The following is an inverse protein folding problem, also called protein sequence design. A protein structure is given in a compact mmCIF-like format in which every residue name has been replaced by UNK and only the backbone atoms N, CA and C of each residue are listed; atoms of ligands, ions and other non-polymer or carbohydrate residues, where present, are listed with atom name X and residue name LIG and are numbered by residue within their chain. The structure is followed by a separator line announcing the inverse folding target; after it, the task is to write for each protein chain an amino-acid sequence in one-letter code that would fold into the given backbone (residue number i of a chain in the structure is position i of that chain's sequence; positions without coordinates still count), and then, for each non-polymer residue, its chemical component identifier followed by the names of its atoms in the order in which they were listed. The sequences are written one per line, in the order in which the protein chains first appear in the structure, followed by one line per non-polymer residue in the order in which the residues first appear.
data_IF_896311490459
#
_entry.id   IF_896311490459
#
_cell.length_a   1.000
_cell.length_b   1.000
_cell.length_c   1.000
_cell.angle_alpha   90.00
_cell.angle_beta   90.00
_cell.angle_gamma   90.00
#
_symmetry.space_group_name_H-M   'P 1'
#
loop_
_entity.id
_entity.type
_entity.pdbx_description
1 polymer ?
#
# COMPACT_ATOMS: atom_id res chain seq x y z
N UNK A 1 28.43 -16.84 -29.22
CA UNK A 1 27.54 -17.98 -27.97
C UNK A 1 25.77 -17.46 -28.12
N UNK A 2 24.94 -17.77 -28.68
CA UNK A 2 23.69 -17.35 -29.37
C UNK A 2 22.83 -17.84 -27.76
N UNK A 3 22.11 -16.87 -27.11
CA UNK A 3 21.05 -16.97 -26.45
C UNK A 3 19.77 -17.34 -28.04
N UNK A 4 19.57 -18.53 -27.27
CA UNK A 4 17.79 -18.69 -28.12
C UNK A 4 16.70 -18.03 -27.68
N UNK A 5 16.36 -17.22 -27.78
CA UNK A 5 15.44 -16.48 -26.94
C UNK A 5 13.67 -17.53 -27.37
N UNK A 6 13.73 -18.74 -26.70
CA UNK A 6 12.30 -19.45 -27.05
C UNK A 6 11.03 -18.59 -26.34
N UNK A 7 10.99 -17.29 -26.58
CA UNK A 7 9.54 -16.76 -26.34
C UNK A 7 8.10 -17.32 -27.16
N UNK A 8 8.15 -18.68 -27.46
CA UNK A 8 6.81 -18.46 -28.41
C UNK A 8 5.58 -18.00 -27.37
N UNK A 9 4.98 -17.16 -28.10
CA UNK A 9 3.51 -16.25 -27.54
C UNK A 9 2.85 -17.54 -27.23
N UNK A 10 2.40 -17.21 -25.77
CA UNK A 10 1.52 -18.30 -25.21
C UNK A 10 0.04 -17.64 -26.03
N UNK A 11 -0.37 -18.67 -27.64
CA UNK A 11 -1.59 -18.27 -27.72
C UNK A 11 -2.79 -18.93 -26.57
N UNK A 12 -3.68 -17.90 -26.54
CA UNK A 12 -4.90 -17.87 -25.54
C UNK A 12 -5.30 -19.29 -26.50
N UNK A 13 -5.74 -20.44 -25.39
CA UNK A 13 -6.45 -21.81 -25.72
C UNK A 13 -7.82 -21.13 -26.78
N UNK A 14 -7.74 -21.49 -27.69
CA UNK A 14 -9.21 -21.28 -28.35
C UNK A 14 -10.34 -21.96 -27.96
N UNK A 15 -11.46 -21.54 -27.90
CA UNK A 15 -12.36 -21.85 -27.30
C UNK A 15 -12.88 -23.00 -26.46
N UNK A 16 -13.03 -22.54 -25.43
CA UNK A 16 -14.29 -23.16 -24.28
C UNK A 16 -14.50 -24.16 -23.93
N UNK A 17 -13.47 -25.02 -23.17
CA UNK A 17 -14.02 -26.05 -22.07
C UNK A 17 -13.44 -25.88 -21.07
N UNK A 18 -13.79 -25.60 -19.75
CA UNK A 18 -13.19 -25.57 -18.67
C UNK A 18 -13.30 -27.07 -18.09
N UNK A 19 -12.40 -27.82 -17.62
CA UNK A 19 -12.37 -29.31 -17.37
C UNK A 19 -13.36 -28.94 -16.34
N UNK A 20 -14.44 -29.89 -16.34
CA UNK A 20 -15.66 -30.42 -15.08
C UNK A 20 -14.44 -30.60 -13.58
N UNK A 21 -13.77 -31.38 -13.90
CA UNK A 21 -12.80 -32.27 -12.62
C UNK A 21 -12.44 -31.43 -11.42
N UNK A 22 -12.50 -29.67 -12.17
CA UNK A 22 -12.01 -28.94 -10.48
C UNK A 22 -12.11 -28.84 -10.05
N UNK A 23 -13.83 -28.65 -9.65
CA UNK A 23 -14.76 -28.94 -8.61
C UNK A 23 -14.79 -29.62 -7.35
N UNK A 24 -14.46 -30.99 -8.00
CA UNK A 24 -14.27 -32.38 -6.74
C UNK A 24 -13.57 -32.15 -6.25
N UNK A 25 -11.89 -31.76 -6.58
CA UNK A 25 -10.89 -31.63 -5.73
C UNK A 25 -10.97 -30.39 -4.81
N UNK A 26 -11.60 -29.20 -4.65
CA UNK A 26 -11.56 -28.34 -4.10
C UNK A 26 -12.47 -28.24 -2.52
N UNK A 27 -11.82 -28.25 -1.49
CA UNK A 27 -12.38 -28.61 -0.24
C UNK A 27 -12.99 -27.43 0.39
N UNK A 28 -12.25 -26.40 -0.31
CA UNK A 28 -12.66 -25.03 0.79
C UNK A 28 -14.12 -24.29 0.14
N UNK A 29 -15.39 -24.15 0.67
CA UNK A 29 -16.20 -23.62 0.29
C UNK A 29 -16.68 -22.42 -0.40
N UNK A 30 -15.94 -21.79 0.12
CA UNK A 30 -16.16 -20.56 -0.55
C UNK A 30 -15.14 -20.19 -1.55
N UNK A 31 -14.04 -20.91 -2.30
CA UNK A 31 -13.37 -21.09 -3.02
C UNK A 31 -14.45 -21.88 -4.23
N UNK A 32 -14.80 -23.14 -3.70
CA UNK A 32 -15.49 -23.68 -4.82
C UNK A 32 -16.69 -22.76 -5.39
N UNK A 33 -17.15 -21.74 -4.27
CA UNK A 33 -18.50 -21.35 -4.99
C UNK A 33 -17.81 -19.97 -5.85
N UNK A 34 -16.58 -19.37 -5.58
CA UNK A 34 -16.14 -18.22 -6.50
C UNK A 34 -15.99 -18.94 -7.99
N UNK A 35 -15.04 -20.30 -7.72
CA UNK A 35 -14.64 -21.12 -9.38
C UNK A 35 -16.06 -20.89 -9.94
N UNK A 36 -17.24 -21.58 -9.53
CA UNK A 36 -18.41 -21.68 -10.27
C UNK A 36 -19.49 -20.50 -10.78
N UNK A 37 -19.15 -19.29 -9.94
CA UNK A 37 -19.18 -17.78 -10.28
C UNK A 37 -18.77 -17.35 -11.57
N UNK A 38 -17.23 -18.08 -11.85
CA UNK A 38 -16.18 -17.33 -12.49
C UNK A 38 -17.05 -18.54 -14.05
N UNK A 39 -16.82 -19.79 -13.91
CA UNK A 39 -17.33 -20.80 -14.79
C UNK A 39 -18.62 -20.12 -15.82
N UNK A 40 -19.55 -19.39 -14.64
CA UNK A 40 -21.27 -19.16 -15.20
C UNK A 40 -20.69 -17.71 -15.69
N UNK A 41 -19.90 -16.84 -15.46
CA UNK A 41 -19.65 -15.86 -15.88
C UNK A 41 -18.72 -16.04 -17.19
N UNK A 42 -17.88 -16.70 -17.40
CA UNK A 42 -17.71 -16.91 -18.75
C UNK A 42 -18.84 -17.20 -19.53
N UNK A 43 -19.14 -18.34 -19.11
CA UNK A 43 -20.54 -18.81 -19.86
C UNK A 43 -21.78 -17.75 -20.47
N UNK A 44 -21.61 -16.78 -19.73
CA UNK A 44 -22.53 -15.74 -19.60
C UNK A 44 -22.20 -14.61 -21.13
N UNK A 45 -20.89 -14.41 -20.94
CA UNK A 45 -20.17 -13.57 -21.72
C UNK A 45 -20.37 -14.20 -23.27
N UNK A 46 -20.72 -14.94 -23.90
CA UNK A 46 -20.47 -15.67 -25.03
C UNK A 46 -22.46 -15.08 -25.51
N UNK A 47 -22.26 -14.71 -26.69
CA UNK A 47 -23.28 -13.77 -27.33
C UNK A 47 -24.47 -15.17 -27.80
N UNK A 48 -24.12 -15.72 -27.62
CA UNK A 48 -25.51 -17.29 -27.98
C UNK A 48 -26.37 -17.22 -26.61
N UNK A 49 -25.78 -16.92 -25.43
CA UNK A 49 -26.46 -17.12 -24.10
C UNK A 49 -27.25 -16.49 -24.04
N UNK A 50 -28.44 -16.14 -24.43
CA UNK A 50 -29.73 -14.76 -24.58
C UNK A 50 -30.47 -14.88 -23.46
N UNK A 51 -29.90 -15.99 -22.40
CA UNK A 51 -30.21 -16.63 -20.75
C UNK A 51 -29.47 -15.72 -19.88
N UNK A 52 -29.23 -14.60 -20.07
CA UNK A 52 -28.54 -13.47 -18.62
C UNK A 52 -29.91 -13.48 -17.56
N UNK A 53 -29.29 -14.85 -16.76
CA UNK A 53 -30.44 -14.98 -16.24
C UNK A 53 -30.05 -14.05 -14.78
N UNK A 54 -30.73 -12.76 -14.41
CA UNK A 54 -30.74 -11.85 -13.46
C UNK A 54 -30.10 -12.35 -11.83
N UNK A 55 -30.13 -13.59 -12.07
CA UNK A 55 -29.04 -14.48 -10.60
C UNK A 55 -27.72 -14.66 -10.50
N UNK A 56 -27.10 -13.33 -9.40
CA UNK A 56 -25.49 -13.57 -9.54
C UNK A 56 -25.72 -13.85 -8.24
N UNK A 57 -25.83 -15.53 -7.71
CA UNK A 57 -25.95 -15.76 -6.05
C UNK A 57 -24.85 -15.51 -5.34
N UNK A 58 -23.49 -15.58 -6.14
CA UNK A 58 -21.93 -14.91 -5.71
C UNK A 58 -21.99 -13.45 -5.06
N UNK A 59 -22.95 -12.95 -6.13
CA UNK A 59 -23.39 -11.51 -5.73
C UNK A 59 -24.19 -10.91 -4.57
N UNK A 60 -25.07 -11.57 -4.24
CA UNK A 60 -26.04 -11.73 -3.59
C UNK A 60 -25.25 -12.07 -1.91
N UNK A 61 -24.65 -13.13 -1.84
CA UNK A 61 -24.23 -13.71 -0.80
C UNK A 61 -22.52 -12.77 0.08
N UNK A 62 -21.98 -12.30 -1.25
CA UNK A 62 -21.35 -10.89 -0.78
C UNK A 62 -21.97 -10.01 -0.32
N UNK A 63 -23.10 -9.71 -0.97
CA UNK A 63 -23.76 -8.38 -0.45
C UNK A 63 -24.35 -9.09 0.99
N UNK A 64 -24.98 -10.28 1.15
CA UNK A 64 -25.12 -10.18 2.84
C UNK A 64 -24.12 -10.54 3.62
N UNK A 65 -22.82 -10.91 3.47
CA UNK A 65 -21.26 -10.26 4.31
C UNK A 65 -21.10 -9.29 4.14
N UNK A 66 -21.65 -7.89 3.57
CA UNK A 66 -21.23 -6.96 3.88
C UNK A 66 -20.32 -6.36 3.31
N UNK A 67 -19.53 -7.39 1.86
CA UNK A 67 -18.25 -6.95 1.57
C UNK A 67 -18.41 -6.45 0.67
N UNK A 68 -18.57 -4.68 0.84
CA UNK A 68 -18.69 -3.66 -0.09
C UNK A 68 -17.65 -3.57 -0.95
N UNK A 69 -16.40 -3.50 -0.99
CA UNK A 69 -15.18 -3.36 -2.04
C UNK A 69 -15.20 -4.80 -3.15
N UNK A 70 -15.83 -5.92 -2.42
CA UNK A 70 -15.84 -7.30 -2.93
C UNK A 70 -17.09 -7.25 -4.12
N UNK A 71 -18.32 -6.82 -3.48
CA UNK A 71 -19.37 -6.39 -3.99
C UNK A 71 -19.36 -5.86 -5.05
N UNK A 72 -18.30 -4.40 -5.37
CA UNK A 72 -18.16 -3.70 -6.24
C UNK A 72 -17.46 -4.40 -7.24
N UNK A 73 -16.49 -4.93 -6.94
CA UNK A 73 -15.54 -5.54 -8.04
C UNK A 73 -16.60 -6.77 -8.92
N UNK A 74 -17.61 -7.37 -8.30
CA UNK A 74 -18.52 -8.40 -8.76
C UNK A 74 -19.45 -8.08 -9.52
N UNK A 75 -19.41 -6.28 -9.34
CA UNK A 75 -20.70 -5.83 -10.27
C UNK A 75 -19.85 -5.49 -11.15
N UNK A 76 -18.57 -4.94 -11.38
CA UNK A 76 -17.61 -4.59 -12.16
C UNK A 76 -17.42 -5.81 -13.52
N UNK A 77 -17.25 -6.92 -13.14
CA UNK A 77 -16.86 -8.38 -13.74
C UNK A 77 -18.10 -8.53 -14.49
N UNK A 78 -19.69 -8.60 -14.03
CA UNK A 78 -20.38 -8.81 -14.02
C UNK A 78 -21.00 -7.65 -15.49
N UNK A 79 -20.53 -6.68 -15.51
CA UNK A 79 -21.13 -5.48 -16.58
C UNK A 79 -19.99 -5.60 -17.51
N UNK A 80 -19.13 -6.04 -17.26
CA UNK A 80 -18.42 -6.40 -18.58
C UNK A 80 -18.90 -7.49 -19.08
N UNK A 81 -18.70 -9.18 -18.44
CA UNK A 81 -19.88 -9.59 -19.50
C UNK A 81 -21.20 -9.72 -20.06
N UNK A 82 -21.31 -8.87 -19.61
CA UNK A 82 -23.17 -8.62 -19.78
C UNK A 82 -22.69 -7.51 -21.61
N UNK A 83 -21.50 -6.92 -21.06
CA UNK A 83 -21.13 -5.59 -22.62
C UNK A 83 -20.66 -6.56 -23.66
N UNK A 84 -19.80 -7.80 -23.23
CA UNK A 84 -19.28 -9.11 -24.10
C UNK A 84 -19.96 -9.65 -24.98
N UNK A 85 -21.42 -10.10 -24.07
CA UNK A 85 -22.32 -10.39 -25.08
C UNK A 85 -23.33 -9.80 -25.62
N UNK A 86 -23.04 -8.54 -25.46
CA UNK A 86 -23.98 -7.51 -26.40
C UNK A 86 -25.19 -7.09 -25.51
N UNK A 87 -25.56 -7.21 -24.27
CA UNK A 87 -26.57 -7.39 -23.28
C UNK A 87 -26.75 -5.37 -22.51
N UNK A 88 -26.22 -5.03 -23.53
CA UNK A 88 -25.24 -3.52 -22.52
C UNK A 88 -26.46 -2.70 -21.91
N UNK A 89 -28.46 -3.14 -21.99
CA UNK A 89 -29.49 -2.80 -21.63
C UNK A 89 -29.84 -2.92 -20.12
N UNK A 90 -28.57 -4.07 -19.60
CA UNK A 90 -28.66 -4.78 -18.37
C UNK A 90 -27.68 -4.01 -17.63
N UNK A 91 -26.30 -4.00 -18.27
CA UNK A 91 -25.42 -3.44 -17.57
C UNK A 91 -24.92 -2.08 -17.24
N UNK A 92 -26.09 -1.36 -17.03
CA UNK A 92 -26.26 -0.02 -16.67
C UNK A 92 -27.04 -0.11 -15.53
N UNK A 93 -27.95 -1.26 -15.37
CA UNK A 93 -28.61 -1.48 -13.80
C UNK A 93 -27.52 -2.19 -13.04
N UNK A 94 -26.79 -2.78 -13.39
CA UNK A 94 -25.59 -3.22 -12.36
C UNK A 94 -24.65 -2.32 -11.76
N UNK A 95 -24.33 -1.33 -13.02
CA UNK A 95 -23.69 0.23 -12.39
C UNK A 95 -23.81 1.52 -11.38
N UNK A 96 -25.59 0.93 -11.59
CA UNK A 96 -26.58 2.16 -11.03
C UNK A 96 -25.70 2.28 -9.19
N UNK A 97 -26.45 1.08 -8.74
CA UNK A 97 -25.89 0.82 -7.41
C UNK A 97 -23.78 1.46 -6.71
N UNK A 98 -23.37 1.43 -8.18
CA UNK A 98 -21.74 1.86 -7.80
C UNK A 98 -21.53 3.50 -8.01
N UNK A 99 -22.22 4.17 -8.60
CA UNK A 99 -22.28 5.59 -8.99
C UNK A 99 -23.01 6.07 -7.37
N UNK A 100 -23.29 5.95 -6.38
CA UNK A 100 -23.56 6.30 -4.93
C UNK A 100 -22.52 6.37 -4.28
N UNK A 101 -21.33 5.34 -4.39
CA UNK A 101 -20.45 4.66 -3.69
C UNK A 101 -19.13 5.24 -4.19
N UNK A 102 -18.46 6.20 -5.21
CA UNK A 102 -17.73 6.81 -5.84
C UNK A 102 -17.01 7.68 -5.15
N UNK A 103 -17.94 8.08 -4.04
CA UNK A 103 -17.47 9.40 -3.54
C UNK A 103 -16.56 9.16 -2.08
N UNK A 104 -16.55 7.92 -1.81
CA UNK A 104 -15.87 8.03 -0.30
C UNK A 104 -13.94 7.36 -1.35
N UNK A 105 -13.46 8.32 -1.86
CA UNK A 105 -11.38 8.67 -1.74
C UNK A 105 -11.10 7.26 -2.25
N UNK A 106 -11.57 6.46 -3.15
CA UNK A 106 -11.29 5.32 -3.46
C UNK A 106 -10.58 5.41 -4.51
N UNK A 107 -8.88 4.94 -4.45
CA UNK A 107 -8.30 4.26 -5.67
C UNK A 107 -8.37 4.92 -7.30
N UNK A 108 -7.83 5.38 -7.75
CA UNK A 108 -8.11 5.97 -9.18
C UNK A 108 -8.10 5.02 -9.82
N UNK A 109 -7.43 3.63 -9.63
CA UNK A 109 -7.79 2.59 -10.57
C UNK A 109 -9.27 1.92 -10.34
N UNK A 110 -10.13 1.74 -9.40
CA UNK A 110 -10.58 1.57 -9.32
C UNK A 110 -12.20 2.19 -9.87
N UNK A 111 -12.04 3.44 -9.98
CA UNK A 111 -13.07 4.57 -10.44
C UNK A 111 -12.89 4.88 -12.24
N UNK A 112 -11.37 3.82 -12.74
CA UNK A 112 -10.93 3.86 -13.96
C UNK A 112 -12.11 2.58 -14.69
N UNK A 113 -12.40 1.91 -13.89
CA UNK A 113 -13.00 0.34 -14.16
C UNK A 113 -14.83 0.72 -14.51
N UNK A 114 -14.76 1.39 -13.81
CA UNK A 114 -16.58 1.95 -13.67
C UNK A 114 -16.45 3.30 -14.66
N UNK A 115 -15.91 3.97 -14.99
CA UNK A 115 -15.96 4.74 -16.19
C UNK A 115 -16.16 4.24 -17.75
N UNK A 116 -14.77 3.19 -17.68
CA UNK A 116 -14.63 2.77 -18.81
C UNK A 116 -16.17 2.12 -18.73
N UNK A 117 -16.66 1.04 -18.09
CA UNK A 117 -18.08 0.58 -18.11
C UNK A 117 -18.92 1.09 -18.97
N UNK A 118 -19.27 2.44 -17.82
CA UNK A 118 -20.34 3.37 -18.20
C UNK A 118 -20.38 4.09 -19.13
N UNK A 119 -19.26 4.44 -19.73
CA UNK A 119 -18.70 4.82 -21.04
C UNK A 119 -19.16 3.83 -22.39
N UNK A 120 -18.96 2.89 -22.31
CA UNK A 120 -19.11 1.62 -22.91
C UNK A 120 -20.60 0.93 -23.50
N UNK A 121 -21.47 0.89 -21.95
CA UNK A 121 -22.56 0.93 -21.88
C UNK A 121 -23.48 2.05 -23.10
N UNK A 122 -23.14 3.45 -22.61
CA UNK A 122 -23.67 4.23 -23.47
C UNK A 122 -23.24 4.07 -24.73
N UNK A 123 -22.00 3.78 -25.07
CA UNK A 123 -22.02 3.67 -27.07
C UNK A 123 -22.58 2.63 -27.53
N UNK A 124 -22.79 1.81 -26.60
CA UNK A 124 -23.51 0.81 -26.90
C UNK A 124 -24.81 0.71 -27.27
N UNK A 125 -25.52 1.93 -26.76
CA UNK A 125 -27.01 2.46 -26.31
C UNK A 125 -26.97 3.59 -28.18
N UNK A 126 -25.97 4.19 -28.17
CA UNK A 126 -26.27 5.13 -29.26
C UNK A 126 -25.87 6.81 -28.39
N UNK A 127 -25.72 6.68 -27.37
CA UNK A 127 -25.83 7.80 -26.36
C UNK A 127 -24.31 8.22 -26.47
N UNK A 128 -24.15 8.77 -27.17
CA UNK A 128 -22.45 8.94 -27.71
C UNK A 128 -21.45 10.26 -26.88
N UNK A 129 -22.50 11.27 -26.98
CA UNK A 129 -22.69 12.75 -26.18
C UNK A 129 -21.86 12.00 -24.62
N UNK A 130 -22.52 11.52 -24.26
CA UNK A 130 -22.66 10.81 -22.56
C UNK A 130 -21.34 10.06 -22.51
N UNK A 131 -21.22 9.18 -23.48
CA UNK A 131 -20.15 8.37 -23.56
C UNK A 131 -18.98 8.82 -23.27
N UNK A 132 -18.78 10.34 -24.81
CA UNK A 132 -17.71 10.55 -24.73
C UNK A 132 -17.11 11.56 -23.40
N UNK A 133 -18.12 12.22 -22.83
CA UNK A 133 -17.84 12.71 -21.38
C UNK A 133 -17.03 11.79 -20.29
N UNK A 134 -17.57 10.62 -20.68
CA UNK A 134 -17.11 10.28 -19.01
C UNK A 134 -15.51 9.42 -19.70
N UNK A 135 -15.74 8.85 -21.29
CA UNK A 135 -14.07 8.92 -21.89
C UNK A 135 -13.40 9.77 -21.73
N UNK A 136 -13.43 11.17 -21.65
CA UNK A 136 -13.16 12.23 -21.25
C UNK A 136 -12.82 12.26 -19.68
N UNK A 137 -12.87 11.82 -18.89
CA UNK A 137 -13.06 11.46 -17.37
C UNK A 137 -11.93 10.54 -17.02
N UNK A 138 -12.32 9.33 -17.92
CA UNK A 138 -11.52 8.30 -17.79
C UNK A 138 -9.99 8.57 -18.03
N UNK A 139 -9.61 9.44 -19.40
CA UNK A 139 -8.25 9.99 -19.46
C UNK A 139 -7.31 10.45 -18.79
N UNK A 140 -8.68 11.68 -18.03
CA UNK A 140 -7.97 11.98 -17.24
C UNK A 140 -7.66 11.44 -15.84
N UNK A 141 -8.47 10.90 -14.91
CA UNK A 141 -7.87 9.96 -14.23
C UNK A 141 -6.96 8.80 -13.91
N UNK A 142 -6.81 8.49 -15.31
CA UNK A 142 -5.57 7.81 -16.10
C UNK A 142 -4.34 8.44 -15.25
N UNK A 143 -3.99 9.50 -16.44
CA UNK A 143 -3.41 10.36 -16.37
C UNK A 143 -2.70 10.81 -14.99
N UNK A 144 -3.82 11.11 -14.07
CA UNK A 144 -3.97 11.45 -12.95
C UNK A 144 -2.92 10.05 -11.93
N UNK A 145 -3.75 9.38 -11.81
CA UNK A 145 -2.86 7.66 -11.84
C UNK A 145 -1.37 7.60 -12.44
N UNK A 146 -1.31 7.56 -13.44
CA UNK A 146 0.64 7.24 -13.94
C UNK A 146 1.29 8.62 -13.55
N UNK A 147 0.97 10.08 -13.35
CA UNK A 147 1.50 10.72 -12.75
C UNK A 147 1.73 10.78 -10.87
N UNK A 148 0.85 10.51 -10.60
CA UNK A 148 1.05 9.98 -8.73
C UNK A 148 1.65 8.31 -8.73
N UNK A 149 1.76 7.63 -9.35
CA UNK A 149 3.05 6.42 -9.69
C UNK A 149 4.11 6.60 -9.98
N UNK A 150 4.25 8.03 -11.02
CA UNK A 150 5.52 8.23 -11.58
C UNK A 150 6.35 9.27 -10.23
N UNK A 151 5.38 10.11 -9.39
CA UNK A 151 5.76 11.02 -8.33
C UNK A 151 5.88 9.84 -7.29
N UNK A 152 6.02 8.67 -6.95
CA UNK A 152 5.83 7.95 -5.68
C UNK A 152 7.52 7.38 -5.61
N UNK A 153 8.59 7.56 -6.26
CA UNK A 153 9.49 7.40 -6.27
C UNK A 153 10.44 8.83 -5.98
N UNK A 154 10.18 9.81 -6.53
CA UNK A 154 10.20 11.34 -6.09
C UNK A 154 9.89 11.95 -5.11
N UNK A 155 8.89 11.62 -4.28
CA UNK A 155 7.98 11.51 -3.02
C UNK A 155 8.57 10.95 -1.97
N UNK A 156 9.38 9.75 -2.27
CA UNK A 156 9.96 9.01 -1.48
C UNK A 156 11.48 9.26 -1.27
N UNK A 157 12.19 9.86 -2.51
CA UNK A 157 13.05 10.27 -2.51
C UNK A 157 13.36 11.66 -1.97
N UNK A 158 12.40 12.54 -1.80
CA UNK A 158 12.48 13.53 -1.05
C UNK A 158 12.12 13.48 0.52
N UNK A 159 11.70 12.74 0.64
CA UNK A 159 11.43 12.51 2.05
C UNK A 159 12.47 11.85 2.74
N UNK A 160 13.31 11.05 2.37
CA UNK A 160 14.04 10.28 2.89
C UNK A 160 15.66 11.80 2.69
N UNK A 161 15.48 12.63 1.54
CA UNK A 161 16.54 13.75 1.54
C UNK A 161 15.72 14.73 2.62
N UNK A 162 14.80 14.75 2.98
CA UNK A 162 14.39 15.73 4.28
C UNK A 162 15.08 14.90 5.52
N UNK A 163 14.82 14.00 5.63
CA UNK A 163 15.14 12.96 6.69
C UNK A 163 16.26 13.42 7.42
N UNK A 164 17.57 12.51 5.67
CA UNK A 164 18.80 12.94 5.83
C UNK A 164 19.11 14.95 6.46
N UNK A 165 18.40 15.58 5.38
CA UNK A 165 18.92 17.01 5.86
C UNK A 165 18.01 17.52 7.37
N UNK A 166 17.36 17.11 7.38
CA UNK A 166 17.14 17.10 9.03
C UNK A 166 18.07 16.63 10.07
N UNK A 167 18.72 15.64 10.15
CA UNK A 167 19.96 14.71 10.52
C UNK A 167 21.12 15.64 10.53
N UNK A 168 21.11 16.26 9.25
CA UNK A 168 22.81 16.99 9.06
C UNK A 168 22.54 18.94 10.23
N UNK A 169 21.09 19.01 9.85
CA UNK A 169 20.79 20.36 10.30
C UNK A 169 21.00 20.45 12.00
N UNK A 170 20.92 19.06 12.74
CA UNK A 170 20.80 18.88 14.20
C UNK A 170 22.79 19.13 14.84
N UNK A 171 23.34 18.32 13.44
CA UNK A 171 24.84 18.58 13.80
C UNK A 171 25.27 19.73 14.05
N UNK A 172 24.78 20.52 12.39
CA UNK A 172 25.70 21.83 12.18
C UNK A 172 25.48 23.17 13.78
N UNK A 173 24.24 22.74 14.63
CA UNK A 173 24.14 23.57 15.69
C UNK A 173 25.01 23.32 16.58
N UNK A 174 25.94 22.11 16.57
CA UNK A 174 26.62 22.24 17.73
C UNK A 174 28.49 22.73 17.16
N UNK A 175 29.04 23.06 18.46
CA UNK A 175 30.29 23.45 17.80
C UNK A 175 31.07 22.37 17.02
N UNK A 176 32.39 22.89 16.09
CA UNK A 176 33.25 21.60 15.11
C UNK A 176 33.49 20.58 15.88
N UNK A 177 33.65 20.57 16.64
CA UNK A 177 34.02 19.76 18.25
C UNK A 177 33.42 18.63 18.49
N UNK A 178 32.03 18.89 18.81
CA UNK A 178 31.11 18.34 19.89
C UNK A 178 29.94 17.46 17.84
N UNK A 179 30.46 18.29 16.97
CA UNK A 179 29.71 17.92 15.84
C UNK A 179 30.06 16.22 15.39
N UNK A 180 31.71 15.90 15.56
CA UNK A 180 32.06 14.47 15.40
C UNK A 180 31.46 13.72 17.07
N UNK A 181 31.06 14.17 17.93
CA UNK A 181 30.53 13.54 19.03
C UNK A 181 28.91 13.02 18.99
N UNK A 182 28.22 14.29 17.88
CA UNK A 182 26.83 13.53 16.95
C UNK A 182 27.52 13.02 15.59
N UNK A 183 28.15 12.89 15.01
CA UNK A 183 28.73 11.96 14.35
C UNK A 183 28.41 10.64 14.33
N UNK A 184 29.83 10.08 15.21
CA UNK A 184 29.63 9.15 16.31
C UNK A 184 28.88 8.36 16.52
N UNK A 185 27.35 9.05 17.51
CA UNK A 185 26.29 8.79 17.75
C UNK A 185 25.91 8.23 16.81
N UNK A 186 25.43 8.74 15.74
CA UNK A 186 24.66 8.43 14.82
C UNK A 186 25.31 7.36 14.18
N UNK A 187 26.54 7.09 13.85
CA UNK A 187 27.25 5.91 13.27
C UNK A 187 27.35 4.43 14.05
N UNK A 188 26.48 4.67 14.92
CA UNK A 188 26.76 3.77 16.74
C UNK A 188 24.96 3.46 16.66
N UNK A 189 24.88 4.19 16.37
CA UNK A 189 23.14 3.94 17.33
C UNK A 189 22.60 2.45 17.10
N UNK A 190 23.05 1.37 16.43
CA UNK A 190 22.43 0.02 16.72
C UNK A 190 23.45 -0.93 17.94
N UNK A 191 24.52 0.01 18.09
CA UNK A 191 25.23 -0.84 19.38
C UNK A 191 24.53 -0.76 20.73
N UNK A 192 23.75 -1.47 21.15
CA UNK A 192 23.01 -1.15 22.32
C UNK A 192 23.65 -1.02 23.50
N UNK A 193 24.85 -1.10 23.66
CA UNK A 193 25.70 -0.74 25.27
C UNK A 193 26.51 0.59 24.69
N UNK A 194 26.06 1.57 23.32
CA UNK A 194 26.30 2.86 23.28
C UNK A 194 26.23 3.71 24.54
N UNK A 195 27.47 4.02 25.32
CA UNK A 195 27.90 4.49 26.39
C UNK A 195 27.89 6.08 26.16
N UNK A 196 27.26 7.52 27.02
CA UNK A 196 28.23 9.05 26.87
C UNK A 196 29.22 9.14 27.59
N UNK A 197 29.35 7.74 28.18
CA UNK A 197 31.33 7.58 28.44
C UNK A 197 32.50 7.89 27.50
N UNK A 198 31.67 6.80 26.57
CA UNK A 198 32.64 6.22 25.38
C UNK A 198 32.64 7.79 23.98
N UNK A 199 30.93 7.90 24.11
CA UNK A 199 31.09 9.74 22.57
C UNK A 199 31.95 10.86 23.42
N UNK A 200 31.97 10.96 24.79
CA UNK A 200 32.68 12.07 25.53
C UNK A 200 34.32 11.10 25.38
N UNK A 201 34.96 10.17 25.49
CA UNK A 201 36.10 9.73 25.10
C UNK A 201 36.47 9.95 23.85
N UNK A 202 35.83 9.57 22.86
CA UNK A 202 36.22 9.77 21.01
C UNK A 202 36.54 11.47 20.69
N UNK A 203 35.87 12.59 21.46
CA UNK A 203 36.15 13.91 21.40
C UNK A 203 37.28 14.21 22.57
N UNK A 204 37.86 13.32 23.20
CA UNK A 204 38.62 13.97 24.36
C UNK A 204 38.05 14.79 25.33
N UNK A 205 36.45 14.89 25.82
CA UNK A 205 36.15 15.50 26.49
C UNK A 205 35.64 14.98 28.16
N UNK A 206 35.13 15.67 29.03
CA UNK A 206 34.36 15.14 30.36
C UNK A 206 32.94 14.56 29.82
N UNK A 207 32.19 13.99 30.65
CA UNK A 207 30.86 13.43 30.20
C UNK A 207 29.86 14.70 30.55
N UNK A 208 30.32 15.53 31.67
CA UNK A 208 29.41 16.98 31.99
C UNK A 208 29.93 18.03 31.11
N UNK A 209 31.04 17.87 30.33
CA UNK A 209 31.02 18.90 29.31
C UNK A 209 30.32 18.60 28.15
N UNK A 210 30.51 16.80 27.57
CA UNK A 210 29.62 16.53 26.52
C UNK A 210 27.73 17.05 26.73
N UNK A 211 27.52 16.44 28.02
CA UNK A 211 26.15 17.17 28.37
C UNK A 211 25.89 18.14 28.29
N UNK A 212 26.22 19.43 29.09
CA UNK A 212 26.30 20.64 28.92
C UNK A 212 26.16 21.38 27.60
N UNK A 213 27.16 20.63 26.72
CA UNK A 213 27.41 21.68 25.25
C UNK A 213 25.91 21.20 24.69
N UNK A 214 25.34 19.79 24.96
CA UNK A 214 24.25 19.10 23.90
C UNK A 214 22.87 19.90 24.36
N UNK A 215 23.17 19.63 25.87
CA UNK A 215 21.68 20.46 26.05
C UNK A 215 21.71 21.87 26.03
N UNK A 216 22.89 22.95 25.98
CA UNK A 216 22.84 24.57 25.67
C UNK A 216 22.94 24.70 24.02
N UNK A 217 22.90 23.98 22.94
CA UNK A 217 22.51 23.82 21.16
C UNK A 217 21.59 23.00 20.64
N UNK A 218 21.69 22.04 21.38
CA UNK A 218 20.29 20.99 21.35
C UNK A 218 19.01 20.67 21.96
N UNK A 219 19.63 21.58 23.04
CA UNK A 219 18.19 21.79 24.10
C UNK A 219 17.89 20.05 24.58
N UNK A 220 18.77 19.10 24.22
CA UNK A 220 19.24 17.75 24.90
C UNK A 220 20.08 16.99 25.06
N UNK A 221 19.56 16.65 26.46
CA UNK A 221 20.99 15.43 26.70
C UNK A 221 21.55 14.51 26.12
N UNK A 222 22.90 14.05 25.94
CA UNK A 222 23.42 13.06 24.89
C UNK A 222 22.49 11.67 24.76
N UNK A 223 22.61 11.24 26.15
CA UNK A 223 21.30 10.22 25.94
C UNK A 223 19.77 10.24 25.49
N UNK A 224 19.81 11.33 25.49
CA UNK A 224 17.78 11.96 24.99
C UNK A 224 18.24 11.83 23.27
N UNK A 225 19.26 12.70 23.01
CA UNK A 225 19.77 11.76 21.36
C UNK A 225 19.62 10.89 20.82
N UNK A 226 20.22 10.09 21.48
CA UNK A 226 20.63 8.66 21.26
C UNK A 226 19.23 7.69 21.24
N UNK A 227 18.46 8.15 22.05
CA UNK A 227 16.91 7.68 22.26
C UNK A 227 16.21 8.22 21.45
N UNK A 228 16.50 9.37 20.86
CA UNK A 228 15.43 9.79 19.67
C UNK A 228 16.31 9.43 18.18
N UNK A 229 17.13 9.36 18.09
CA UNK A 229 17.59 8.89 16.92
C UNK A 229 16.83 7.66 16.62
N UNK A 230 17.30 6.45 17.87
CA UNK A 230 17.02 4.91 17.50
C UNK A 230 15.44 5.02 17.29
N UNK A 231 14.44 5.81 17.94
CA UNK A 231 13.06 5.74 17.56
C UNK A 231 12.73 5.90 16.35
N UNK A 232 13.52 7.02 15.77
CA UNK A 232 13.40 7.75 14.30
C UNK A 232 13.56 6.58 13.27
N UNK A 233 14.92 5.84 13.28
CA UNK A 233 15.27 5.14 12.60
C UNK A 233 14.08 3.66 12.63
N UNK A 234 13.94 3.12 14.11
CA UNK A 234 12.91 1.83 14.08
C UNK A 234 11.74 2.70 13.60
N UNK A 235 11.14 4.04 13.07
CA UNK A 235 9.76 4.25 12.52
C UNK A 235 10.17 4.14 10.87
N UNK A 236 11.15 4.46 10.71
CA UNK A 236 11.54 5.03 9.28
C UNK A 236 11.90 3.47 8.51
N UNK A 237 11.89 2.49 9.07
CA UNK A 237 12.46 1.02 8.57
C UNK A 237 10.93 0.12 9.10
N UNK A 238 10.32 0.39 9.95
CA UNK A 238 8.70 -0.03 9.88
C UNK A 238 7.77 0.69 8.72
N UNK A 239 8.32 1.80 8.14
CA UNK A 239 7.43 2.57 6.97
C UNK A 239 8.11 1.98 5.81
N UNK A 240 8.75 1.72 5.11
CA UNK A 240 9.86 0.62 4.44
C UNK A 240 8.95 -0.62 4.17
N UNK A 241 8.99 -1.69 5.32
CA UNK A 241 8.38 -2.55 5.62
C UNK A 241 6.91 -2.94 5.84
N UNK A 242 5.71 -2.57 5.40
CA UNK A 242 4.52 -2.57 6.20
C UNK A 242 4.28 -4.17 6.33
N UNK A 243 5.05 -5.65 5.82
CA UNK A 243 4.11 -6.58 5.91
C UNK A 243 4.72 -7.33 7.17
N UNK A 244 4.99 -6.78 8.26
CA UNK A 244 5.96 -7.36 9.54
C UNK A 244 4.48 -7.13 10.68
N UNK A 245 4.16 -8.31 10.75
CA UNK A 245 3.50 -9.10 12.38
C UNK A 245 4.39 -8.25 13.21
N UNK A 246 3.34 -8.13 14.74
CA UNK A 246 3.86 -7.87 16.20
C UNK A 246 5.38 -8.50 16.25
N UNK A 247 6.11 -9.07 15.87
CA UNK A 247 7.95 -10.02 15.78
C UNK A 247 8.39 -8.78 15.33
N UNK A 248 8.05 -8.44 14.29
CA UNK A 248 8.50 -7.33 13.86
C UNK A 248 8.89 -5.78 14.26
N UNK A 249 8.06 -5.38 15.29
CA UNK A 249 8.49 -4.36 15.49
C UNK A 249 9.94 -4.45 16.68
N UNK A 250 9.82 -5.17 17.83
CA UNK A 250 10.82 -5.79 18.60
C UNK A 250 12.03 -6.39 17.99
N UNK A 251 11.56 -7.33 16.98
CA UNK A 251 13.08 -7.35 15.93
C UNK A 251 13.22 -6.32 15.04
N UNK A 252 13.03 -5.31 14.65
CA UNK A 252 13.77 -4.14 14.19
C UNK A 252 14.05 -3.30 15.40
N UNK A 253 13.45 -3.23 16.34
CA UNK A 253 13.96 -2.37 17.72
C UNK A 253 15.51 -3.04 18.05
N UNK A 254 15.27 -4.07 18.14
CA UNK A 254 16.80 -4.67 18.84
C UNK A 254 18.07 -4.45 17.53
N UNK A 255 17.26 -4.29 16.39
CA UNK A 255 18.72 -3.68 15.22
C UNK A 255 18.94 -2.70 15.81
N UNK A 256 18.34 -1.61 16.32
CA UNK A 256 18.74 -0.25 16.39
C UNK A 256 18.70 -0.16 18.32
N UNK A 257 19.30 -1.60 18.66
CA UNK A 257 20.21 -0.98 19.76
C UNK A 257 18.93 -0.93 21.08
N UNK A 258 17.50 -1.44 20.92
CA UNK A 258 16.70 -1.28 22.00
C UNK A 258 16.18 -2.49 22.26
N UNK A 259 16.82 -3.24 23.41
CA UNK A 259 16.54 -4.69 23.13
C UNK A 259 15.19 -4.64 24.54
N UNK A 260 14.73 -3.95 25.06
CA UNK A 260 13.15 -3.92 25.71
C UNK A 260 12.64 -3.79 25.60
N UNK A 261 11.02 -4.15 25.67
CA UNK A 261 9.83 -3.48 25.13
C UNK A 261 9.45 -2.31 25.68
N UNK A 262 9.98 -2.30 27.24
CA UNK A 262 9.18 -1.46 27.94
C UNK A 262 10.03 0.50 27.79
N UNK A 263 11.55 0.12 27.16
CA UNK A 263 12.19 1.05 26.84
C UNK A 263 12.04 1.86 25.45
N UNK A 264 11.30 0.15 24.27
CA UNK A 264 10.54 0.76 23.18
C UNK A 264 9.60 1.44 23.50
N UNK A 265 8.09 1.28 24.41
CA UNK A 265 7.18 1.70 24.94
C UNK A 265 7.29 3.03 24.90
N UNK A 266 7.92 3.43 26.11
CA UNK A 266 8.61 4.57 26.89
C UNK A 266 8.78 5.77 25.65
N UNK A 267 9.78 5.06 25.11
CA UNK A 267 10.83 5.62 24.11
C UNK A 267 9.52 6.35 22.87
N UNK A 268 8.74 5.49 22.32
CA UNK A 268 7.72 5.69 21.46
C UNK A 268 6.41 6.97 21.88
N UNK A 269 6.39 6.70 22.87
CA UNK A 269 5.01 7.44 23.58
C UNK A 269 6.10 8.67 23.70
N UNK A 270 7.17 9.26 24.30
CA UNK A 270 7.64 10.24 24.63
C UNK A 270 7.93 11.12 23.19
N UNK A 271 7.93 10.41 22.29
CA UNK A 271 8.75 11.32 20.82
C UNK A 271 7.43 11.19 19.69
N UNK A 272 6.11 10.30 19.82
CA UNK A 272 5.16 10.25 19.04
C UNK A 272 3.78 10.81 19.56
N UNK A 273 3.99 10.83 20.74
CA UNK A 273 2.47 10.77 21.67
C UNK A 273 2.06 10.11 20.64
N UNK A 274 1.71 9.24 20.41
CA UNK A 274 1.12 8.02 19.79
C UNK A 274 1.52 6.32 20.77
N UNK A 275 0.39 5.29 20.84
CA UNK A 275 0.75 4.44 21.34
C UNK A 275 1.45 3.57 20.33
N UNK A 276 2.39 2.59 20.69
CA UNK A 276 3.11 1.57 19.65
C UNK A 276 1.71 0.85 19.57
N UNK A 277 1.17 0.68 20.05
CA UNK A 277 -0.28 -0.64 20.06
C UNK A 277 -1.18 -0.17 19.03
N UNK A 278 -1.27 1.41 18.38
CA UNK A 278 -1.87 2.01 17.69
C UNK A 278 -1.28 1.67 15.84
N UNK A 279 0.13 1.38 16.03
CA UNK A 279 0.93 1.07 14.40
C UNK A 279 0.16 -0.37 14.50
N UNK A 280 0.21 -1.27 15.44
CA UNK A 280 0.04 -2.18 15.66
C UNK A 280 -1.56 -2.96 14.84
N UNK A 281 -2.74 -1.69 14.13
CA UNK A 281 -3.57 -2.30 14.43
C UNK A 281 -4.33 -1.67 12.51
N UNK A 282 -3.01 -1.02 12.05
CA UNK A 282 -2.86 -0.34 10.70
C UNK A 282 -2.55 -1.26 9.60
#
# INVERSE_FOLDING_TARGET
TGFKSDFEPRTCPEKGEVPEEILDGVRPPLLRARIEYLRQLISSASPTSHTVTNSHPHLNWAREQGLADYQRTLRIEVTLAMLAAGTADNAQAMLEPLHLLSHNGATGHRELEYLYCAAKAHQTQGRLHESARLYNRYAFVAMQCLREEAQLPTRILKHADKISAQRDDVGTRLPARYRRAYSFIVDNLERPDLSVCEVADEIGVTERALQSTFKRFLGLSPSEVIRRQRMERIRAELMEHPDGSNASLLGVANRWGVQHRSTLTNGWRKQFHEAPTEILKG
#
